data_IF_606935782307
#
_entry.id   IF_606935782307
#
_cell.length_a   1.000
_cell.length_b   1.000
_cell.length_c   1.000
_cell.angle_alpha   90.00
_cell.angle_beta   90.00
_cell.angle_gamma   90.00
#
_symmetry.space_group_name_H-M   'P 1'
#
loop_
_entity.id
_entity.type
_entity.pdbx_description
1 polymer ?
#
# COMPACT_ATOMS: atom_id res chain seq x y z
N UNK A 1 4.60 -7.63 -2.58
CA UNK A 1 4.46 -5.98 -2.59
C UNK A 1 3.50 -5.81 -3.53
N UNK A 2 3.33 -4.85 -3.71
CA UNK A 2 2.01 -4.30 -5.15
C UNK A 2 3.96 -3.90 -6.03
N UNK A 3 3.46 -4.60 -7.84
CA UNK A 3 4.08 -3.93 -8.53
C UNK A 3 3.54 -2.76 -9.31
N UNK A 4 4.07 -2.26 -9.82
CA UNK A 4 3.36 -0.62 -10.83
C UNK A 4 3.86 -2.14 -12.12
N UNK A 5 2.72 -1.97 -13.23
CA UNK A 5 2.94 -2.99 -14.68
C UNK A 5 3.82 -1.85 -15.25
N UNK A 6 4.87 -1.84 -16.00
CA UNK A 6 5.95 -1.54 -16.67
C UNK A 6 4.84 -1.16 -17.66
N UNK A 7 4.61 0.26 -18.52
CA UNK A 7 3.90 1.00 -19.26
C UNK A 7 4.13 0.28 -20.84
N UNK A 8 3.25 0.15 -21.32
CA UNK A 8 3.67 -0.73 -23.27
C UNK A 8 4.35 1.11 -23.26
N UNK A 9 4.70 1.16 -24.57
CA UNK A 9 5.20 2.42 -25.33
C UNK A 9 4.26 2.82 -25.69
N UNK A 10 3.43 3.86 -25.29
CA UNK A 10 2.34 4.31 -25.26
C UNK A 10 3.00 5.69 -25.85
N UNK A 11 2.29 6.12 -27.35
CA UNK A 11 2.69 7.23 -27.92
C UNK A 11 1.70 8.52 -28.31
N UNK A 12 0.64 8.19 -27.92
CA UNK A 12 -0.12 9.37 -27.79
C UNK A 12 -0.41 10.04 -25.97
N UNK A 13 -0.97 11.25 -25.56
CA UNK A 13 -1.26 11.72 -24.17
C UNK A 13 -2.84 11.47 -24.29
N UNK A 14 -3.51 11.27 -24.57
CA UNK A 14 -4.90 10.43 -25.02
C UNK A 14 -4.82 9.29 -23.96
N UNK A 15 -4.22 8.35 -24.37
CA UNK A 15 -3.89 6.77 -24.19
C UNK A 15 -3.15 6.61 -22.69
N UNK A 16 -2.29 7.92 -22.80
CA UNK A 16 -1.92 7.87 -21.20
C UNK A 16 -2.65 8.29 -20.17
N UNK A 17 -3.31 8.88 -20.51
CA UNK A 17 -4.59 9.28 -19.52
C UNK A 17 -5.77 8.55 -19.34
N UNK A 18 -6.42 7.46 -20.56
CA UNK A 18 -6.64 6.12 -20.04
C UNK A 18 -6.04 4.93 -19.47
N UNK A 19 -4.96 5.02 -20.00
CA UNK A 19 -3.76 3.69 -18.56
C UNK A 19 -3.62 3.71 -17.61
N UNK A 20 -3.71 5.46 -17.12
CA UNK A 20 -3.72 5.71 -15.74
C UNK A 20 -4.71 5.50 -15.50
N UNK A 21 -5.98 5.75 -15.98
CA UNK A 21 -7.34 5.31 -15.08
C UNK A 21 -7.65 4.12 -14.76
N UNK A 22 -6.63 3.17 -15.69
CA UNK A 22 -7.04 1.46 -15.50
C UNK A 22 -5.68 0.97 -15.13
N UNK A 23 -5.29 1.97 -14.19
CA UNK A 23 -3.92 0.74 -13.65
C UNK A 23 -4.68 -0.50 -12.61
N UNK A 24 -4.07 -1.33 -12.77
CA UNK A 24 -4.46 -2.74 -12.86
C UNK A 24 -3.18 -2.39 -10.97
N UNK A 25 -3.73 -3.16 -10.17
CA UNK A 25 -3.09 -3.51 -8.96
C UNK A 25 -2.47 -4.50 -8.41
N UNK A 26 -0.97 -5.34 -9.26
CA UNK A 26 -0.26 -6.49 -8.98
C UNK A 26 -0.06 -6.81 -7.72
N UNK A 27 0.00 -7.89 -7.27
CA UNK A 27 1.08 -8.44 -6.50
C UNK A 27 1.75 -8.98 -6.55
N UNK A 28 3.27 -8.59 -5.75
CA UNK A 28 4.16 -10.14 -6.27
C UNK A 28 4.07 -10.99 -5.67
N UNK A 29 4.44 -12.02 -5.96
CA UNK A 29 3.93 -13.93 -5.78
C UNK A 29 5.76 -13.57 -5.13
N UNK A 30 6.52 -13.03 -5.12
CA UNK A 30 7.46 -12.99 -4.37
C UNK A 30 7.19 -12.57 -2.78
N UNK A 31 7.46 -13.24 -1.32
CA UNK A 31 7.77 -12.50 -0.32
C UNK A 31 8.25 -12.46 0.17
N UNK A 32 8.14 -10.79 0.88
CA UNK A 32 9.83 -9.78 1.50
C UNK A 32 9.37 -9.83 2.54
N UNK A 33 10.53 -9.58 3.49
CA UNK A 33 10.32 -9.80 5.05
C UNK A 33 9.89 -8.42 5.44
N UNK A 34 8.56 -8.45 6.15
CA UNK A 34 7.52 -6.77 7.14
C UNK A 34 8.15 -7.82 8.20
N UNK A 35 7.97 -6.51 8.99
CA UNK A 35 8.13 -6.82 10.70
C UNK A 35 6.93 -6.61 11.33
N UNK A 36 6.10 -5.21 10.67
CA UNK A 36 4.89 -4.33 11.38
C UNK A 36 3.45 -5.37 10.29
N UNK A 37 2.57 -5.43 10.61
CA UNK A 37 1.61 -5.86 9.85
C UNK A 37 0.16 -5.16 10.16
N UNK A 38 -0.14 -4.17 9.53
CA UNK A 38 -1.32 -3.22 9.93
C UNK A 38 -2.31 -4.23 9.57
N UNK A 39 -3.18 -4.28 10.65
CA UNK A 39 -4.26 -5.59 10.47
C UNK A 39 -5.62 -4.84 10.31
N UNK A 40 -6.02 -3.46 10.97
CA UNK A 40 -6.89 -2.57 10.18
C UNK A 40 -6.53 -0.80 10.64
N UNK A 41 -6.75 -0.52 9.89
CA UNK A 41 -6.96 1.17 9.95
C UNK A 41 -8.21 2.22 9.52
N UNK A 42 -8.81 2.55 10.39
CA UNK A 42 -9.86 3.62 10.20
C UNK A 42 -9.85 4.78 10.57
N UNK A 43 -10.02 5.73 9.63
CA UNK A 43 -10.44 7.67 10.37
C UNK A 43 -11.98 7.75 10.16
N UNK A 44 -12.58 8.04 10.91
CA UNK A 44 -13.97 9.01 11.03
C UNK A 44 -14.16 9.36 9.63
N UNK A 45 -14.98 9.43 8.62
CA UNK A 45 -15.20 10.39 7.24
C UNK A 45 -15.23 11.80 7.65
N UNK A 46 -15.61 12.29 8.50
CA UNK A 46 -15.53 13.83 8.51
C UNK A 46 -14.65 14.03 8.74
N UNK A 47 -13.61 13.48 9.11
CA UNK A 47 -12.14 13.59 9.25
C UNK A 47 -10.90 13.37 8.78
N UNK A 48 -11.30 12.06 7.75
CA UNK A 48 -10.44 11.87 6.79
C UNK A 48 -9.64 13.69 6.46
N UNK A 49 -8.62 12.73 5.70
CA UNK A 49 -7.61 13.75 4.94
C UNK A 49 -6.83 15.08 6.16
N UNK A 50 -6.79 14.57 7.27
CA UNK A 50 -6.43 15.73 8.47
C UNK A 50 -5.58 14.86 8.62
N UNK A 51 -4.28 13.98 7.95
CA UNK A 51 -3.16 13.41 8.20
C UNK A 51 -3.47 12.25 10.06
N UNK A 52 -4.76 12.18 10.13
CA UNK A 52 -5.05 11.52 11.17
C UNK A 52 -4.29 9.41 10.90
N UNK A 53 -4.28 9.48 10.13
CA UNK A 53 -4.10 8.06 9.63
C UNK A 53 -2.18 7.96 9.65
N UNK A 54 -1.98 8.80 8.62
CA UNK A 54 -0.35 9.09 8.57
C UNK A 54 0.25 9.29 10.12
N UNK A 55 -0.50 10.13 11.22
CA UNK A 55 0.30 10.33 12.41
C UNK A 55 -0.55 8.94 13.51
N UNK A 56 -0.99 8.16 12.88
CA UNK A 56 -1.13 6.85 13.67
C UNK A 56 0.04 6.13 13.03
N UNK A 57 0.16 5.71 11.60
CA UNK A 57 1.34 5.00 11.35
C UNK A 57 2.52 5.73 12.16
N UNK A 58 3.04 6.82 12.41
CA UNK A 58 4.01 7.41 12.85
C UNK A 58 4.20 7.29 14.08
N UNK A 59 3.45 6.87 15.13
CA UNK A 59 3.46 6.57 16.13
C UNK A 59 3.45 4.67 16.12
N UNK A 60 2.99 4.22 15.14
CA UNK A 60 3.52 2.88 15.53
C UNK A 60 4.87 2.45 14.90
N UNK A 61 5.37 3.32 14.10
CA UNK A 61 7.25 3.31 13.61
C UNK A 61 7.68 3.72 14.47
N UNK A 62 7.51 4.55 15.39
CA UNK A 62 8.40 4.89 16.72
C UNK A 62 7.92 3.68 18.04
N UNK A 63 7.04 2.87 18.47
CA UNK A 63 6.37 2.47 19.56
C UNK A 63 6.18 1.18 19.26
N UNK A 64 6.48 0.39 18.39
CA UNK A 64 6.15 -0.85 18.09
C UNK A 64 7.02 -2.07 18.70
N UNK A 65 8.02 -1.69 18.51
CA UNK A 65 9.79 -2.15 18.91
C UNK A 65 10.22 -1.30 19.51
N UNK A 66 10.45 -1.88 21.17
CA UNK A 66 11.03 -0.93 21.93
C UNK A 66 12.37 -0.41 21.41
N UNK A 67 13.11 0.79 21.83
CA UNK A 67 14.12 1.24 20.91
C UNK A 67 14.58 1.31 19.02
N UNK A 68 13.62 0.63 18.71
CA UNK A 68 13.16 0.92 17.20
C UNK A 68 12.60 2.44 16.16
N UNK A 69 13.10 2.56 15.37
CA UNK A 69 12.38 3.24 14.97
C UNK A 69 11.88 2.60 12.93
N UNK A 70 10.97 2.08 12.58
CA UNK A 70 10.37 1.26 11.66
C UNK A 70 10.60 2.10 10.48
N UNK A 71 11.09 1.47 9.57
CA UNK A 71 10.93 1.88 7.68
C UNK A 71 9.57 1.82 7.27
N UNK A 72 9.38 2.17 6.16
CA UNK A 72 8.16 2.08 5.08
C UNK A 72 7.83 0.75 4.87
N UNK A 73 9.04 0.47 4.55
CA UNK A 73 9.16 -1.30 3.98
C UNK A 73 9.42 -2.21 4.85
N UNK A 74 9.17 -1.75 6.25
CA UNK A 74 9.10 -2.88 7.70
C UNK A 74 7.26 -3.17 7.80
N UNK A 75 6.66 -2.28 6.78
CA UNK A 75 5.25 -2.24 7.13
C UNK A 75 4.28 -2.86 5.94
N UNK A 76 3.71 -3.76 6.72
CA UNK A 76 2.50 -4.45 5.55
C UNK A 76 1.50 -4.06 5.65
N UNK A 77 0.47 -3.94 4.43
CA UNK A 77 -1.63 -3.78 5.35
C UNK A 77 -2.10 -4.90 4.83
N UNK A 78 -2.50 -5.41 5.49
CA UNK A 78 -3.58 -6.51 5.57
C UNK A 78 -4.82 -6.04 5.11
N UNK A 79 -5.00 -6.59 3.30
CA UNK A 79 -6.08 -6.18 2.40
C UNK A 79 -6.74 -5.59 1.94
N UNK A 80 -5.87 -4.77 1.51
CA UNK A 80 -6.06 -3.09 1.15
C UNK A 80 -7.60 -2.72 0.41
N UNK A 81 -8.06 -2.02 1.28
CA UNK A 81 -9.71 -1.23 0.47
C UNK A 81 -8.98 -0.21 -0.21
N UNK A 82 -9.86 0.00 -1.52
CA UNK A 82 -9.35 1.59 -2.43
C UNK A 82 -8.87 2.90 -1.78
N UNK A 83 -9.89 2.96 -0.64
CA UNK A 83 -9.05 4.32 0.42
C UNK A 83 -7.70 4.02 1.10
N UNK A 84 -7.85 2.32 1.92
CA UNK A 84 -5.58 2.20 2.01
C UNK A 84 -5.08 2.14 0.99
N UNK A 85 -5.18 1.42 -0.48
CA UNK A 85 -4.37 1.78 -1.40
C UNK A 85 -3.35 3.11 -1.46
N UNK A 86 -5.00 4.07 -1.81
CA UNK A 86 -4.27 5.18 -1.93
C UNK A 86 -3.44 5.88 -0.94
N UNK A 87 -4.12 5.68 0.67
CA UNK A 87 -3.74 6.38 1.87
C UNK A 87 -1.89 5.59 1.83
N UNK A 88 -2.24 3.96 1.21
CA UNK A 88 -0.29 3.35 1.43
C UNK A 88 0.28 4.04 0.31
N UNK A 89 -0.34 4.55 -0.80
CA UNK A 89 0.79 4.77 -1.77
C UNK A 89 1.64 6.43 -1.10
N UNK A 90 0.50 7.23 -1.05
CA UNK A 90 0.74 8.38 -0.11
C UNK A 90 1.33 8.51 0.46
N UNK A 91 1.13 7.54 1.26
CA UNK A 91 1.99 7.60 3.15
C UNK A 91 3.69 6.62 2.39
N UNK A 92 3.61 5.71 1.87
CA UNK A 92 5.18 5.55 1.22
C UNK A 92 5.67 6.35 0.27
N UNK A 93 5.09 6.91 0.05
CA UNK A 93 5.48 8.29 -1.49
C UNK A 93 6.10 7.10 -2.88
N UNK A 94 5.56 6.31 -2.66
CA UNK A 94 5.67 5.15 -4.05
C UNK A 94 4.49 4.26 -4.16
N UNK A 95 4.01 4.01 -5.45
CA UNK A 95 3.04 3.41 -6.20
C UNK A 95 3.46 1.78 -5.30
N UNK A 96 4.40 1.09 -4.36
CA UNK A 96 4.84 0.01 -4.11
C UNK A 96 5.25 0.31 -2.91
N UNK A 97 3.97 -0.94 -2.10
CA UNK A 97 4.02 -0.87 -0.86
C UNK A 97 3.90 -2.49 -0.42
N UNK A 98 4.21 -3.11 1.07
CA UNK A 98 3.85 -4.18 1.31
C UNK A 98 2.27 -4.73 1.59
N UNK A 99 1.95 -5.84 1.10
CA UNK A 99 0.67 -6.30 1.88
C UNK A 99 1.03 -7.39 2.15
N UNK A 100 -0.35 -8.01 3.36
CA UNK A 100 -0.26 -9.34 3.89
C UNK A 100 -1.88 -10.03 3.82
N UNK A 101 -2.15 -11.28 3.94
CA UNK A 101 -3.46 -11.70 4.01
C UNK A 101 -3.91 -11.22 2.82
N UNK A 102 -3.46 -10.95 1.71
CA UNK A 102 -4.34 -10.62 0.33
C UNK A 102 -4.48 -12.25 -0.71
N UNK A 103 -5.80 -11.87 -1.22
CA UNK A 103 -6.48 -13.38 -1.44
C UNK A 103 -5.54 -13.12 -2.98
N UNK A 104 -4.83 -13.61 -3.30
CA UNK A 104 -4.16 -14.43 -4.38
C UNK A 104 -5.26 -15.81 -4.33
N UNK A 105 -5.01 -15.44 -6.05
CA UNK A 105 -6.70 -16.97 -6.39
C UNK A 105 -5.85 -18.11 -6.96
N UNK A 106 -4.80 -18.58 -5.74
CA UNK A 106 -4.06 -19.70 -5.49
C UNK A 106 -5.12 -20.29 -4.26
N UNK A 107 -6.00 -20.99 -5.04
CA UNK A 107 -6.41 -21.75 -4.56
C UNK A 107 -5.57 -23.30 -4.43
N UNK A 108 -5.32 -23.63 -3.53
CA UNK A 108 -4.29 -25.06 -3.92
C UNK A 108 -4.94 -26.27 -3.90
N UNK A 109 -5.11 -26.59 -5.15
CA UNK A 109 -5.35 -27.84 -5.26
C UNK A 109 -4.49 -28.81 -6.15
#
# INVERSE_FOLDING_TARGET
RVIEEKLPAIRSEEEKVRFERQKAWCCSTLPEPAICGISRIWVFSMMRRKKIASRMIECLRSNFIYGSYLSKEEIAFSDPTPDGKLFATQYCGTGQFLVYNFINGQNST
#
